data_IF_963852177964
#
_entry.id   IF_963852177964
#
_cell.length_a   1.000
_cell.length_b   1.000
_cell.length_c   1.000
_cell.angle_alpha   90.00
_cell.angle_beta   90.00
_cell.angle_gamma   90.00
#
_symmetry.space_group_name_H-M   'P 1'
#
loop_
_entity.id
_entity.type
_entity.pdbx_description
1 polymer ?
#
# COMPACT_ATOMS: atom_id res chain seq x y z
N UNK A 1 22.62 -2.56 -6.86
CA UNK A 1 23.05 -2.41 -5.49
C UNK A 1 22.95 -3.49 -4.58
N UNK A 2 23.63 -4.30 -3.98
CA UNK A 2 24.22 -4.99 -2.97
C UNK A 2 23.30 -5.52 -2.34
N UNK A 3 22.23 -6.85 -2.14
CA UNK A 3 21.36 -6.59 -1.15
C UNK A 3 21.74 -8.15 -0.11
N UNK A 4 20.95 -8.34 0.56
CA UNK A 4 20.31 -9.38 1.37
C UNK A 4 18.97 -9.82 1.86
N UNK A 5 18.33 -11.07 2.03
CA UNK A 5 17.73 -11.12 3.01
C UNK A 5 17.61 -11.23 4.61
N UNK A 6 16.49 -10.57 5.27
CA UNK A 6 16.84 -10.39 6.48
C UNK A 6 15.61 -11.50 7.07
N UNK A 7 15.86 -12.76 7.72
CA UNK A 7 14.73 -13.57 8.13
C UNK A 7 14.17 -13.50 9.26
N UNK A 8 12.83 -13.16 9.65
CA UNK A 8 12.12 -13.10 11.11
C UNK A 8 11.05 -14.08 10.69
N UNK A 9 10.55 -13.75 12.34
CA UNK A 9 9.84 -14.73 12.20
C UNK A 9 7.81 -14.32 11.75
N UNK A 10 7.48 -14.76 10.91
CA UNK A 10 6.18 -14.33 10.08
C UNK A 10 6.83 -13.50 8.97
N UNK A 11 8.17 -12.78 8.77
CA UNK A 11 8.52 -11.98 8.22
C UNK A 11 9.67 -12.01 7.10
N UNK A 12 10.21 -12.00 5.62
CA UNK A 12 11.58 -11.91 5.43
C UNK A 12 11.48 -10.59 4.55
N UNK A 13 12.17 -9.93 5.05
CA UNK A 13 12.31 -8.57 4.02
C UNK A 13 13.65 -8.58 3.36
N UNK A 14 13.65 -7.92 2.17
CA UNK A 14 15.17 -7.88 1.18
C UNK A 14 15.34 -6.26 1.70
N UNK A 15 16.72 -6.19 2.12
CA UNK A 15 17.95 -4.63 2.68
C UNK A 15 18.63 -4.77 1.90
N UNK A 16 19.17 -3.52 1.58
CA UNK A 16 20.40 -3.02 1.36
C UNK A 16 21.41 -3.64 1.89
N UNK A 17 22.45 -4.61 1.23
CA UNK A 17 23.84 -5.10 2.01
C UNK A 17 25.00 -4.30 2.75
N UNK A 18 24.96 -3.05 3.07
CA UNK A 18 25.53 -2.28 3.35
C UNK A 18 27.23 -2.75 4.13
N UNK A 19 27.27 -3.93 4.93
CA UNK A 19 28.08 -4.30 5.53
C UNK A 19 28.43 -4.13 7.35
N UNK A 20 27.87 -2.95 7.20
CA UNK A 20 27.86 -2.33 8.61
C UNK A 20 26.43 -2.32 9.52
N UNK A 21 26.36 -2.84 11.07
CA UNK A 21 25.55 -2.75 11.82
C UNK A 21 24.76 -1.09 11.91
N UNK A 22 24.23 -1.21 10.80
CA UNK A 22 23.50 0.21 10.94
C UNK A 22 21.83 0.45 10.71
N UNK A 23 21.02 1.64 10.57
CA UNK A 23 19.74 1.31 10.55
C UNK A 23 19.49 0.33 9.22
N UNK A 24 18.18 -0.60 9.13
CA UNK A 24 18.11 -1.31 8.05
C UNK A 24 17.28 -0.77 6.98
N UNK A 25 17.71 -0.50 6.12
CA UNK A 25 17.19 0.07 4.59
C UNK A 25 16.22 -0.88 3.70
N UNK A 26 15.20 -1.27 3.99
CA UNK A 26 14.66 -2.30 3.47
C UNK A 26 13.76 -1.37 2.74
N UNK A 27 14.03 -2.59 1.26
CA UNK A 27 13.24 -2.25 -0.24
C UNK A 27 11.84 -3.06 -0.60
N UNK A 28 12.24 -4.27 -0.05
CA UNK A 28 11.01 -4.76 0.47
C UNK A 28 10.77 -5.71 1.08
N UNK A 29 9.55 -6.30 1.63
CA UNK A 29 9.23 -7.16 2.58
C UNK A 29 7.88 -7.80 2.20
N UNK A 30 7.64 -9.67 2.33
CA UNK A 30 7.29 -10.16 2.44
C UNK A 30 6.20 -10.51 3.77
N UNK A 31 5.20 -10.29 4.09
CA UNK A 31 4.87 -10.63 5.53
C UNK A 31 3.63 -11.67 5.56
N UNK A 32 3.91 -12.42 6.50
CA UNK A 32 2.40 -12.96 7.13
C UNK A 32 1.49 -12.62 8.09
N UNK A 33 0.23 -13.01 6.93
CA UNK A 33 -0.73 -12.91 8.33
C UNK A 33 -0.90 -13.53 9.36
N UNK A 34 -0.68 -13.57 10.42
CA UNK A 34 -0.27 -14.31 11.30
C UNK A 34 -2.06 -15.08 12.02
N UNK A 35 -1.77 -17.20 11.88
CA UNK A 35 -2.60 -17.91 11.96
C UNK A 35 -3.39 -18.22 10.98
N UNK A 36 -2.78 -17.38 9.42
CA UNK A 36 -3.55 -17.72 8.30
C UNK A 36 -2.90 -18.70 7.38
N UNK A 37 -1.06 -18.32 7.63
CA UNK A 37 -0.76 -18.89 5.98
C UNK A 37 -0.27 -18.29 5.00
N UNK A 38 -1.22 -16.85 5.04
CA UNK A 38 -1.17 -16.33 3.80
C UNK A 38 -0.34 -14.99 3.79
N UNK A 39 0.81 -14.30 2.88
CA UNK A 39 1.59 -13.83 2.91
C UNK A 39 1.00 -12.03 1.83
N UNK A 40 1.65 -11.24 2.42
CA UNK A 40 1.34 -9.61 1.84
C UNK A 40 2.93 -9.52 1.25
N UNK A 41 3.10 -8.31 0.20
CA UNK A 41 4.44 -8.28 -0.15
C UNK A 41 3.97 -6.71 -0.30
N UNK A 42 5.25 -5.98 0.18
CA UNK A 42 5.08 -4.37 -0.23
C UNK A 42 6.28 -4.00 -0.62
N UNK A 43 6.53 -3.87 -1.86
CA UNK A 43 7.38 -3.26 -2.68
C UNK A 43 7.89 -1.67 -2.66
N UNK A 44 8.42 -0.78 -2.22
CA UNK A 44 8.82 0.64 -1.85
C UNK A 44 9.08 1.11 -3.44
N UNK A 45 9.43 0.52 -4.45
CA UNK A 45 9.41 0.46 -5.78
C UNK A 45 7.94 1.17 -6.40
N UNK A 46 7.05 0.64 -6.13
CA UNK A 46 4.95 1.34 -5.56
C UNK A 46 4.91 2.66 -5.16
N UNK A 47 5.90 2.42 -3.80
CA UNK A 47 5.16 3.73 -3.31
C UNK A 47 5.50 4.96 -4.33
N UNK A 48 4.40 5.89 -3.85
CA UNK A 48 4.05 7.39 -4.10
C UNK A 48 5.86 8.15 -3.92
N UNK A 49 6.14 7.72 -2.70
CA UNK A 49 7.23 8.25 -2.26
C UNK A 49 8.51 7.53 -1.84
N UNK A 50 8.63 6.68 -2.74
CA UNK A 50 10.14 5.47 -2.57
C UNK A 50 11.24 5.82 -1.85
N UNK A 51 11.03 5.28 -0.52
CA UNK A 51 12.71 5.70 0.39
C UNK A 51 12.74 4.17 1.07
N UNK A 52 14.16 3.88 1.08
CA UNK A 52 14.29 2.94 2.00
C UNK A 52 14.94 2.85 3.76
N UNK A 53 14.32 2.72 4.51
CA UNK A 53 14.38 3.12 5.77
C UNK A 53 14.06 1.90 6.58
N UNK A 54 13.57 1.83 8.03
CA UNK A 54 13.76 0.15 8.51
C UNK A 54 12.09 0.07 8.17
N UNK A 55 11.52 0.64 8.20
CA UNK A 55 9.47 0.30 8.19
C UNK A 55 9.52 0.42 6.56
N UNK A 56 9.76 0.52 5.80
CA UNK A 56 9.53 0.65 4.34
C UNK A 56 8.95 -0.35 3.67
N UNK A 57 9.22 -1.66 4.16
CA UNK A 57 8.24 -2.78 3.80
C UNK A 57 7.17 -3.35 4.91
N UNK A 58 6.99 -2.12 5.65
CA UNK A 58 5.92 -2.50 6.30
C UNK A 58 4.49 -1.51 6.21
N UNK A 59 3.45 -2.36 5.09
CA UNK A 59 2.49 -1.85 4.88
C UNK A 59 1.36 -1.34 6.38
N UNK A 60 1.42 0.03 5.93
CA UNK A 60 0.32 0.71 7.21
C UNK A 60 -1.23 0.31 6.91
N UNK A 61 -1.75 0.39 8.07
CA UNK A 61 -3.37 0.41 8.11
C UNK A 61 -4.16 0.46 6.58
N UNK A 62 -3.31 2.12 6.53
CA UNK A 62 -4.86 2.51 5.54
C UNK A 62 -4.33 1.73 4.02
N UNK A 63 -2.99 1.36 3.54
CA UNK A 63 -2.77 0.30 2.90
C UNK A 63 -3.83 -0.52 2.54
N UNK A 64 -3.48 -1.61 3.42
CA UNK A 64 -4.90 -2.66 3.78
C UNK A 64 -6.24 -2.09 3.88
N UNK A 65 -6.81 -1.59 4.08
CA UNK A 65 -8.33 -0.87 4.19
C UNK A 65 -8.62 0.48 4.27
N UNK A 66 -8.99 1.15 3.37
CA UNK A 66 -9.95 2.36 3.50
C UNK A 66 -11.32 2.53 3.54
N UNK A 67 -11.54 3.18 4.38
CA UNK A 67 -13.09 3.62 4.81
C UNK A 67 -13.29 4.86 4.85
N UNK A 68 -14.76 5.45 4.44
CA UNK A 68 -15.56 6.86 4.33
C UNK A 68 -16.82 6.45 4.67
N UNK A 69 -17.85 7.50 5.22
CA UNK A 69 -19.36 7.39 5.00
C UNK A 69 -19.51 8.65 4.37
N UNK A 70 -19.89 8.83 3.26
CA UNK A 70 -20.45 10.05 2.43
C UNK A 70 -21.65 10.88 3.03
N UNK A 71 -21.06 12.57 2.86
CA UNK A 71 -22.19 13.24 3.54
C UNK A 71 -23.89 13.33 2.69
N UNK A 72 -23.07 13.04 1.70
CA UNK A 72 -24.29 13.28 0.69
C UNK A 72 -24.51 12.43 -0.69
N UNK A 73 -25.35 12.18 -1.55
CA UNK A 73 -25.35 11.05 -2.42
C UNK A 73 -24.23 12.14 -3.80
N UNK A 74 -24.19 13.24 -3.68
CA UNK A 74 -23.14 13.97 -4.47
C UNK A 74 -21.37 13.45 -4.14
N UNK A 75 -21.55 13.29 -3.14
CA UNK A 75 -19.81 13.08 -2.18
C UNK A 75 -19.79 11.58 -2.42
N UNK A 76 -20.87 10.76 -2.02
CA UNK A 76 -20.88 9.38 -2.66
C UNK A 76 -20.89 8.94 -4.14
N UNK A 77 -21.10 9.35 -5.31
CA UNK A 77 -21.33 9.68 -6.41
C UNK A 77 -19.30 9.65 -7.42
N UNK A 78 -18.51 10.93 -6.17
CA UNK A 78 -17.16 11.52 -6.19
C UNK A 78 -16.60 10.97 -6.14
N UNK A 79 -16.75 10.08 -4.65
CA UNK A 79 -15.76 8.90 -4.35
C UNK A 79 -15.40 7.93 -5.15
N UNK A 80 -16.70 7.18 -5.61
CA UNK A 80 -17.26 6.10 -5.99
C UNK A 80 -16.60 6.39 -7.89
N UNK A 81 -16.36 7.34 -8.12
CA UNK A 81 -15.46 7.36 -9.53
C UNK A 81 -14.28 7.58 -9.30
N UNK A 82 -13.62 7.96 -8.36
CA UNK A 82 -12.20 7.89 -7.68
C UNK A 82 -11.82 6.70 -7.69
N UNK A 83 -12.31 6.22 -7.48
CA UNK A 83 -12.04 4.06 -6.87
C UNK A 83 -12.71 3.47 -8.31
N UNK A 84 -11.60 2.51 -8.37
CA UNK A 84 -11.60 1.58 -9.59
C UNK A 84 -12.29 0.07 -8.56
N UNK A 85 -11.92 -0.38 -7.68
CA UNK A 85 -12.29 -1.29 -6.70
C UNK A 85 -12.63 -0.84 -5.38
N UNK A 86 -14.02 -1.35 -4.83
CA UNK A 86 -14.63 -0.91 -3.66
C UNK A 86 -16.01 -1.94 -3.27
N UNK A 87 -16.81 -1.78 -2.02
CA UNK A 87 -17.65 -2.52 -1.70
C UNK A 87 -18.49 -1.24 -0.69
N UNK A 88 -19.55 -1.23 -1.31
CA UNK A 88 -20.25 -0.42 -0.54
C UNK A 88 -21.28 -0.94 0.81
N UNK A 89 -21.54 -1.08 1.72
CA UNK A 89 -22.44 -1.62 2.55
C UNK A 89 -23.13 -0.64 3.06
N UNK A 90 -24.28 -1.99 4.06
CA UNK A 90 -25.73 -1.58 4.07
C UNK A 90 -25.59 -0.07 4.55
N UNK A 91 -24.85 0.33 5.85
CA UNK A 91 -24.91 1.97 6.54
C UNK A 91 -24.55 2.40 5.74
N UNK A 92 -24.40 2.74 4.46
CA UNK A 92 -24.20 3.32 3.14
C UNK A 92 -22.52 3.84 3.47
N UNK A 93 -21.76 3.32 4.07
CA UNK A 93 -20.20 3.61 3.90
C UNK A 93 -19.40 2.61 3.08
N UNK A 94 -18.26 3.81 2.15
CA UNK A 94 -17.78 2.36 1.01
C UNK A 94 -16.24 2.37 1.61
N UNK A 95 -15.95 1.32 1.38
CA UNK A 95 -14.92 0.30 1.95
C UNK A 95 -13.93 0.29 0.51
N UNK A 96 -12.66 0.18 0.53
CA UNK A 96 -11.65 -0.04 -0.68
C UNK A 96 -10.11 -0.58 -0.06
N UNK A 97 -9.29 -0.98 -0.57
CA UNK A 97 -8.10 -1.29 -0.92
C UNK A 97 -7.14 -0.61 -1.59
N UNK A 98 -6.61 0.29 -0.77
CA UNK A 98 -5.69 1.76 -1.11
C UNK A 98 -4.24 0.80 -2.36
N UNK A 99 -3.69 -0.16 -1.76
CA UNK A 99 -2.96 -0.91 -2.11
C UNK A 99 -1.51 0.18 -3.00
N UNK A 100 -1.04 0.99 -2.23
CA UNK A 100 -0.24 1.95 -2.79
C UNK A 100 0.84 1.03 -2.87
N UNK A 101 1.52 0.79 -1.86
CA UNK A 101 2.97 -0.16 -2.11
C UNK A 101 2.87 -1.58 -2.31
N UNK A 102 1.83 -2.35 -2.45
CA UNK A 102 1.26 -3.60 -2.47
C UNK A 102 1.39 -4.27 -3.38
N UNK A 103 1.97 -5.24 -3.62
CA UNK A 103 1.72 -5.90 -4.64
C UNK A 103 0.62 -6.49 -4.98
N UNK A 104 -0.52 -6.68 -5.81
CA UNK A 104 -1.70 -7.53 -6.37
C UNK A 104 -1.48 -9.17 -6.39
N UNK A 105 -1.99 -9.48 -5.15
CA UNK A 105 -2.25 -11.15 -5.53
C UNK A 105 -3.30 -11.54 -5.64
N UNK A 106 -3.93 -12.82 -4.67
CA UNK A 106 -5.33 -12.96 -5.08
C UNK A 106 -6.28 -12.85 -3.95
N UNK A 107 -7.60 -13.03 -3.96
CA UNK A 107 -8.48 -12.84 -3.29
C UNK A 107 -8.80 -13.82 -2.19
N UNK A 108 -8.09 -14.94 -2.65
CA UNK A 108 -8.00 -16.19 -1.43
C UNK A 108 -7.08 -16.83 -2.39
N UNK A 109 -6.58 -17.61 -1.40
CA UNK A 109 -5.36 -18.65 -1.19
C UNK A 109 -6.22 -20.25 -0.94
N UNK A 110 -6.18 -21.31 -2.08
CA UNK A 110 -6.38 -22.32 -2.08
C UNK A 110 -7.90 -22.18 -1.38
N UNK A 111 -8.94 -21.54 -1.81
CA UNK A 111 -9.93 -21.38 -1.13
C UNK A 111 -9.99 -20.55 0.10
N UNK A 112 -9.30 -20.53 0.96
CA UNK A 112 -8.64 -19.34 1.95
C UNK A 112 -8.87 -18.23 1.85
N UNK A 113 -9.52 -17.02 2.23
CA UNK A 113 -9.54 -15.67 2.39
C UNK A 113 -9.34 -15.67 3.49
N UNK A 114 -8.19 -14.64 4.41
CA UNK A 114 -8.21 -13.90 5.77
C UNK A 114 -9.62 -12.77 5.97
N UNK A 115 -9.88 -13.00 7.19
CA UNK A 115 -10.69 -12.11 7.75
C UNK A 115 -10.42 -10.82 7.66
N UNK A 116 -11.22 -10.05 7.29
CA UNK A 116 -11.19 -8.46 6.91
C UNK A 116 -11.88 -7.70 7.75
N UNK A 117 -11.49 -6.76 8.29
CA UNK A 117 -12.56 -5.65 8.82
C UNK A 117 -13.30 -5.72 7.90
N UNK A 118 -15.13 -5.42 8.48
CA UNK A 118 -16.02 -5.36 7.84
C UNK A 118 -16.21 -6.18 6.33
N UNK A 119 -15.76 -7.54 6.24
CA UNK A 119 -15.52 -8.41 4.83
C UNK A 119 -15.03 -8.10 4.43
N UNK A 120 -13.83 -6.79 3.68
CA UNK A 120 -12.94 -6.11 2.65
C UNK A 120 -12.85 -7.48 1.62
N UNK A 121 -13.17 -7.52 1.27
CA UNK A 121 -12.31 -8.55 -0.01
C UNK A 121 -10.97 -7.63 -0.83
N UNK A 122 -9.63 -8.59 -0.19
CA UNK A 122 -8.51 -7.98 -0.79
C UNK A 122 -7.84 -9.05 -1.74
N UNK A 123 -7.04 -8.21 -2.48
CA UNK A 123 -6.37 -9.45 -3.49
C UNK A 123 -4.95 -8.57 -3.46
N UNK A 124 -4.52 -9.25 -1.87
CA UNK A 124 -3.02 -9.24 -2.07
C UNK A 124 -2.64 -10.49 -1.56
N UNK A 125 -3.15 -11.34 -1.37
CA UNK A 125 -2.95 -13.05 -0.61
C UNK A 125 -1.56 -13.46 -1.75
N UNK A 126 -0.51 -14.24 -1.28
CA UNK A 126 0.09 -14.87 -1.76
C UNK A 126 0.48 -15.85 -0.71
N UNK A 127 0.47 -17.49 -1.70
CA UNK A 127 1.46 -18.27 -1.27
C UNK A 127 2.87 -17.62 -0.59
N UNK A 128 3.33 -19.16 0.22
CA UNK A 128 4.90 -18.58 0.33
C UNK A 128 5.81 -18.48 -0.64
N UNK A 129 5.44 -19.30 -1.74
CA UNK A 129 6.29 -19.60 -2.88
C UNK A 129 6.76 -18.84 -3.67
N UNK A 130 5.39 -18.03 -3.63
CA UNK A 130 4.83 -17.04 -4.61
C UNK A 130 5.68 -15.52 -4.28
N UNK A 131 5.41 -15.39 -3.18
CA UNK A 131 5.90 -14.53 -2.12
C UNK A 131 7.45 -14.36 -2.63
N UNK A 132 7.91 -15.77 -2.34
CA UNK A 132 9.38 -15.85 -2.38
C UNK A 132 10.09 -15.58 -3.44
N UNK A 133 9.05 -16.11 -5.08
CA UNK A 133 9.70 -15.74 -6.00
C UNK A 133 9.45 -14.45 -6.57
N UNK A 134 8.13 -13.54 -6.31
CA UNK A 134 8.27 -12.21 -6.22
C UNK A 134 9.59 -11.26 -5.87
N UNK A 135 9.93 -11.94 -4.34
CA UNK A 135 10.74 -11.11 -3.78
C UNK A 135 12.33 -11.30 -4.16
N UNK A 136 12.55 -12.26 -5.18
CA UNK A 136 13.96 -13.06 -5.65
C UNK A 136 13.83 -11.92 -7.17
N UNK A 137 12.49 -11.67 -7.74
CA UNK A 137 12.87 -10.86 -8.80
C UNK A 137 12.96 -9.25 -8.50
N UNK A 138 11.96 -8.95 -7.34
CA UNK A 138 12.66 -7.79 -6.54
C UNK A 138 14.23 -6.97 -6.08
N UNK A 139 14.98 -8.70 -5.96
CA UNK A 139 16.36 -8.49 -5.88
C UNK A 139 17.04 -8.38 -6.96
N UNK A 140 17.03 -9.09 -7.85
CA UNK A 140 17.43 -9.03 -9.21
C UNK A 140 17.38 -7.78 -9.56
N UNK A 141 16.13 -7.39 -9.84
CA UNK A 141 16.32 -5.51 -10.10
C UNK A 141 17.26 -4.70 -9.08
N UNK A 142 17.10 -4.83 -7.91
CA UNK A 142 18.35 -4.11 -7.35
C UNK A 142 19.12 -4.08 -7.57
N UNK A 143 19.94 -5.61 -7.40
CA UNK A 143 21.01 -5.77 -8.19
C UNK A 143 21.85 -5.06 -9.41
N UNK A 144 20.70 -5.14 -10.14
CA UNK A 144 20.75 -4.50 -11.63
C UNK A 144 21.18 -2.89 -11.68
N UNK A 145 20.43 -2.61 -10.50
CA UNK A 145 19.69 -1.16 -10.81
C UNK A 145 21.04 -0.15 -10.23
N UNK A 146 21.31 0.89 -11.78
CA UNK A 146 22.49 1.76 -10.47
C UNK A 146 22.24 2.77 -10.22
N UNK A 147 21.15 3.33 -10.52
CA UNK A 147 20.50 4.75 -9.86
C UNK A 147 20.24 4.61 -8.25
N UNK A 148 19.70 5.55 -7.34
CA UNK A 148 19.46 5.63 -6.21
C UNK A 148 17.96 5.46 -5.73
N UNK A 149 17.63 5.29 -4.98
CA UNK A 149 16.12 4.39 -4.28
C UNK A 149 15.11 5.07 -5.07
N UNK A 150 14.98 6.46 -4.86
CA UNK A 150 14.12 7.31 -5.48
C UNK A 150 13.53 7.41 -6.75
N UNK A 151 14.35 6.97 -7.10
CA UNK A 151 14.59 6.67 -9.20
C UNK A 151 14.69 5.92 -9.69
N UNK A 152 14.14 4.69 -8.96
CA UNK A 152 13.68 3.00 -9.23
C UNK A 152 12.11 3.00 -9.11
N UNK A 153 11.51 4.00 -8.84
CA UNK A 153 9.94 3.96 -8.92
C UNK A 153 9.27 3.45 -10.25
N UNK A 154 7.89 2.52 -9.79
CA UNK A 154 6.94 1.90 -10.95
C UNK A 154 5.72 2.01 -11.34
N UNK A 155 5.04 2.05 -11.91
CA UNK A 155 3.51 2.32 -11.95
C UNK A 155 3.25 1.20 -11.33
N UNK A 156 2.11 1.91 -10.40
CA UNK A 156 1.32 0.72 -9.61
C UNK A 156 -0.46 0.79 -10.42
N UNK A 157 -0.38 0.21 -10.96
CA UNK A 157 -1.72 0.09 -11.99
C UNK A 157 -2.99 -0.24 -10.96
N UNK A 158 -2.77 -0.75 -9.88
CA UNK A 158 -4.17 -0.97 -8.92
C UNK A 158 -4.07 -0.18 -7.15
N UNK A 159 -3.01 0.80 -7.54
CA UNK A 159 -2.92 2.01 -6.22
C UNK A 159 -4.31 3.09 -6.45
N UNK A 160 -4.98 2.79 -5.78
CA UNK A 160 -6.31 4.08 -5.47
C UNK A 160 -5.79 4.90 -4.55
N UNK A 161 -6.91 5.62 -4.27
CA UNK A 161 -6.24 7.07 -3.39
C UNK A 161 -6.74 6.28 -1.69
N UNK A 162 -6.12 6.79 -0.51
CA UNK A 162 -5.96 6.67 0.69
C UNK A 162 -7.30 6.94 0.88
N UNK A 163 -7.73 6.53 2.33
CA UNK A 163 -9.05 7.78 2.79
C UNK A 163 -9.12 8.84 3.36
N UNK A 164 -7.98 9.29 4.08
CA UNK A 164 -7.83 10.73 4.26
C UNK A 164 -7.12 11.84 2.59
N UNK A 165 -6.31 10.86 2.04
CA UNK A 165 -6.20 12.05 0.84
C UNK A 165 -7.81 12.54 0.49
N UNK A 166 -8.88 11.43 0.04
CA UNK A 166 -10.17 11.69 -0.45
C UNK A 166 -10.48 12.41 1.10
N UNK A 167 -10.58 12.37 1.85
CA UNK A 167 -11.11 13.13 3.36
C UNK A 167 -10.91 14.96 3.02
N UNK A 168 -9.28 15.04 2.87
CA UNK A 168 -8.83 16.21 2.78
C UNK A 168 -9.45 16.99 1.36
N UNK A 169 -9.60 16.29 0.68
CA UNK A 169 -10.30 16.69 -0.87
C UNK A 169 -11.71 17.35 -0.41
N UNK A 170 -12.09 16.98 0.06
CA UNK A 170 -13.82 17.40 0.41
C UNK A 170 -13.46 18.30 1.60
N UNK A 171 -12.71 18.38 2.75
CA UNK A 171 -12.63 19.58 3.36
C UNK A 171 -11.96 21.09 2.31
N UNK A 172 -10.65 20.69 1.78
CA UNK A 172 -10.16 21.53 1.03
C UNK A 172 -11.62 22.60 -0.20
N UNK A 173 -12.35 21.71 -0.63
CA UNK A 173 -13.41 21.99 -1.40
C UNK A 173 -14.60 22.95 -0.29
N UNK A 174 -14.42 22.35 0.82
CA UNK A 174 -15.73 22.80 1.78
C UNK A 174 -14.87 24.50 2.24
N UNK A 175 -13.73 24.45 2.43
CA UNK A 175 -12.79 25.48 3.02
C UNK A 175 -13.15 26.77 2.38
N UNK A 176 -12.59 26.56 1.05
CA UNK A 176 -12.66 27.37 -0.19
C UNK A 176 -13.99 27.80 -0.85
N UNK A 177 -15.15 27.04 -0.74
CA UNK A 177 -16.54 27.57 -0.57
C UNK A 177 -16.49 28.29 0.37
N UNK A 178 -16.23 28.37 1.45
CA UNK A 178 -16.58 29.38 2.28
C UNK A 178 -15.72 30.59 2.54
N UNK A 179 -14.69 30.49 1.89
CA UNK A 179 -13.45 31.31 2.05
C UNK A 179 -12.98 31.82 0.83
N UNK A 180 -13.88 31.88 -0.50
CA UNK A 180 -13.71 32.41 -1.76
C UNK A 180 -12.58 33.43 -2.34
N UNK A 181 -12.31 34.39 -1.18
CA UNK A 181 -11.84 35.63 -1.38
C UNK A 181 -10.25 35.33 -0.73
N UNK A 182 -9.93 33.91 0.26
CA UNK A 182 -8.73 34.10 0.81
C UNK A 182 -7.92 33.12 -0.24
N UNK A 183 -7.03 33.90 -0.48
CA UNK A 183 -5.84 33.65 -1.51
C UNK A 183 -4.70 33.17 -0.50
N UNK A 184 -4.73 31.75 0.22
CA UNK A 184 -4.26 31.35 0.92
C UNK A 184 -2.65 32.10 1.47
N UNK A 185 -1.95 31.82 2.14
CA UNK A 185 -0.47 32.20 2.73
C UNK A 185 0.44 31.64 1.79
N UNK A 186 0.82 32.85 0.88
CA UNK A 186 1.78 32.43 -0.21
C UNK A 186 2.96 31.52 0.20
N UNK A 187 3.28 30.52 -0.07
CA UNK A 187 3.59 29.58 -0.11
C UNK A 187 5.57 30.21 -0.75
#
# INVERSE_FOLDING_TARGET
MKTKYLIEKGRISLVIDNGVRGEKQVLAAMTLWEGTGVWSIVDIRLDKYATAHEYSGSGSADEFYGELTPKSEEERSRIKAMLHEYQELEDGRIIWCPMTSLVKGAYEIDGYAPPSPNGLRRAVHHTRDQGKAILKEIQAYWEAHEGTVAQAKIANPHAQPESDRIRNMFIFEEVKRMYPDDTGPGL
#
